data_IF_510814121298
#
_entry.id   IF_510814121298
#
_cell.length_a   1.000
_cell.length_b   1.000
_cell.length_c   1.000
_cell.angle_alpha   90.00
_cell.angle_beta   90.00
_cell.angle_gamma   90.00
#
_symmetry.space_group_name_H-M   'P 1'
#
loop_
_entity.id
_entity.type
_entity.pdbx_description
1 polymer ?
#
# COMPACT_ATOMS: atom_id res chain seq x y z
N UNK A 1 55.47 20.33 9.64
CA UNK A 1 54.71 21.67 9.70
C UNK A 1 53.88 21.59 8.13
N UNK A 2 54.79 21.95 7.15
CA UNK A 2 54.32 21.62 5.56
C UNK A 2 53.40 20.42 5.40
N UNK A 3 53.81 19.11 6.24
CA UNK A 3 53.16 17.65 5.61
C UNK A 3 51.79 17.47 6.66
N UNK A 4 51.91 18.23 7.60
CA UNK A 4 50.73 18.39 8.39
C UNK A 4 49.59 18.82 7.40
N UNK A 5 49.62 20.39 6.93
CA UNK A 5 48.87 20.76 6.03
C UNK A 5 48.39 20.13 5.23
N UNK A 6 49.23 19.59 4.44
CA UNK A 6 49.00 19.03 3.28
C UNK A 6 47.42 17.83 3.71
N UNK A 7 48.05 16.99 4.57
CA UNK A 7 46.93 15.56 5.23
C UNK A 7 45.96 16.30 5.81
N UNK A 8 45.67 17.59 6.09
CA UNK A 8 44.62 18.62 6.29
C UNK A 8 44.09 18.63 5.16
N UNK A 9 44.47 19.47 4.22
CA UNK A 9 43.51 19.92 2.80
C UNK A 9 43.12 18.75 2.14
N UNK A 10 44.05 17.27 2.21
CA UNK A 10 43.44 16.31 1.66
C UNK A 10 42.32 15.86 2.65
N UNK A 11 42.08 15.59 3.61
CA UNK A 11 40.79 15.40 4.53
C UNK A 11 39.67 16.26 4.51
N UNK A 12 40.04 17.31 4.10
CA UNK A 12 39.15 18.43 4.10
C UNK A 12 38.00 18.52 2.55
N UNK A 13 39.21 18.01 1.90
CA UNK A 13 38.49 17.78 0.19
C UNK A 13 37.69 16.65 0.19
N UNK A 14 37.89 15.71 0.74
CA UNK A 14 37.15 13.88 0.86
C UNK A 14 36.03 14.43 1.75
N UNK A 15 36.40 15.04 2.67
CA UNK A 15 34.91 15.37 2.93
C UNK A 15 33.87 16.15 2.63
N UNK A 16 34.40 17.00 1.89
CA UNK A 16 33.50 18.34 0.87
C UNK A 16 32.85 17.35 0.07
N UNK A 17 33.47 16.38 -0.81
CA UNK A 17 33.73 15.57 -2.19
C UNK A 17 32.32 14.50 -1.66
N UNK A 18 32.17 14.56 -0.46
CA UNK A 18 31.12 13.58 -0.02
C UNK A 18 30.12 13.71 -0.07
N UNK A 19 30.31 14.73 0.82
CA UNK A 19 29.04 15.26 1.34
C UNK A 19 28.06 15.93 -0.11
N UNK A 20 28.95 16.45 -0.86
CA UNK A 20 28.43 16.83 -2.41
C UNK A 20 28.02 16.06 -2.94
N UNK A 21 28.57 14.19 -2.92
CA UNK A 21 27.54 12.97 -2.89
C UNK A 21 26.16 13.06 -2.75
N UNK A 22 26.34 12.93 -1.65
CA UNK A 22 25.21 12.36 -0.94
C UNK A 22 24.16 13.29 -1.01
N UNK A 23 24.44 14.86 -1.76
CA UNK A 23 23.27 15.66 -2.30
C UNK A 23 22.85 15.10 -3.50
N UNK A 24 23.92 14.85 -3.98
CA UNK A 24 23.39 14.67 -6.22
C UNK A 24 22.23 13.26 -6.15
N UNK A 25 22.14 12.79 -4.82
CA UNK A 25 21.74 11.00 -4.77
C UNK A 25 20.22 11.62 -4.35
N UNK A 26 19.55 12.77 -4.05
CA UNK A 26 18.49 12.84 -4.00
C UNK A 26 17.45 12.42 -4.88
N UNK A 27 16.59 11.26 -4.70
CA UNK A 27 15.66 10.87 -5.56
C UNK A 27 14.43 11.70 -5.89
N UNK A 28 14.77 12.71 -7.00
CA UNK A 28 13.66 14.02 -6.98
C UNK A 28 12.46 12.64 -7.77
N UNK A 29 11.92 11.71 -7.19
CA UNK A 29 10.69 10.86 -7.48
C UNK A 29 9.78 12.63 -6.70
N UNK A 30 8.96 12.93 -7.96
CA UNK A 30 7.87 13.36 -7.49
C UNK A 30 6.55 12.66 -7.62
N UNK A 31 6.24 13.46 -6.91
CA UNK A 31 4.47 12.60 -6.53
C UNK A 31 3.93 11.49 -7.16
N UNK A 32 3.90 10.46 -6.79
CA UNK A 32 3.26 9.35 -7.67
C UNK A 32 2.00 9.58 -7.49
N UNK A 33 1.43 9.49 -9.00
CA UNK A 33 -0.22 9.53 -9.07
C UNK A 33 -0.87 8.18 -8.72
N UNK A 34 -1.35 8.20 -7.57
CA UNK A 34 -2.24 6.54 -7.65
C UNK A 34 -3.18 6.16 -8.55
N UNK A 35 -3.31 4.88 -8.95
CA UNK A 35 -4.00 4.37 -9.74
C UNK A 35 -5.09 3.85 -9.31
N UNK A 36 -6.37 3.82 -9.64
CA UNK A 36 -7.22 3.13 -9.22
C UNK A 36 -7.56 1.52 -10.07
N UNK A 37 -7.47 0.63 -9.49
CA UNK A 37 -7.63 -0.45 -10.98
C UNK A 37 -8.81 -1.34 -9.70
N UNK A 38 -9.44 -1.63 -10.89
CA UNK A 38 -10.54 -2.65 -10.76
C UNK A 38 -10.35 -3.69 -10.54
N UNK A 39 -10.43 -4.70 -9.54
CA UNK A 39 -9.55 -6.39 -9.36
C UNK A 39 -10.71 -6.83 -8.53
N UNK A 40 -12.35 -6.28 -8.57
CA UNK A 40 -13.29 -7.06 -8.35
C UNK A 40 -13.78 -8.65 -9.29
N UNK A 41 -13.85 -8.31 -10.46
CA UNK A 41 -13.74 -9.74 -11.03
C UNK A 41 -12.72 -10.64 -11.15
N UNK A 42 -11.36 -9.95 -10.82
CA UNK A 42 -10.04 -10.84 -11.19
C UNK A 42 -10.01 -11.47 -9.57
N UNK A 43 -10.72 -11.29 -8.53
CA UNK A 43 -10.49 -11.78 -7.27
C UNK A 43 -11.89 -12.60 -6.99
N UNK A 44 -12.55 -13.19 -8.26
CA UNK A 44 -13.96 -13.95 -7.81
C UNK A 44 -14.80 -13.31 -7.71
N UNK A 45 -15.19 -11.86 -7.01
CA UNK A 45 -15.86 -11.24 -6.50
C UNK A 45 -17.28 -11.02 -7.24
N UNK A 46 -18.48 -11.25 -7.32
CA UNK A 46 -19.29 -10.56 -7.96
C UNK A 46 -20.83 -10.21 -7.00
N UNK A 47 -20.85 -8.85 -6.05
CA UNK A 47 -21.61 -8.87 -5.11
C UNK A 47 -22.68 -7.39 -5.41
N UNK A 48 -23.21 -7.51 -5.48
CA UNK A 48 -24.10 -6.31 -5.12
C UNK A 48 -25.14 -6.39 -3.89
N UNK A 49 -25.03 -5.01 -3.26
CA UNK A 49 -25.46 -4.72 -2.06
C UNK A 49 -26.81 -3.82 -2.47
N UNK A 50 -27.44 -3.76 -2.42
CA UNK A 50 -28.69 -3.15 -3.11
C UNK A 50 -30.12 -3.46 -1.86
N UNK A 51 -30.91 -2.15 -2.29
CA UNK A 51 -32.40 -2.17 -1.41
C UNK A 51 -32.63 -0.83 -1.25
N UNK A 52 -33.95 -0.17 -1.24
CA UNK A 52 -34.82 0.74 -1.10
C UNK A 52 -33.85 1.70 0.34
N UNK A 53 -34.62 3.09 0.65
CA UNK A 53 -34.71 3.42 2.03
C UNK A 53 -34.38 2.81 3.06
N UNK A 54 -35.05 1.84 4.02
CA UNK A 54 -33.75 0.64 4.92
C UNK A 54 -33.11 0.61 4.67
N UNK A 55 -31.94 0.01 3.37
CA UNK A 55 -31.17 -0.47 3.26
C UNK A 55 -29.94 0.69 3.58
N UNK A 56 -30.23 2.19 3.15
CA UNK A 56 -29.92 3.29 2.79
C UNK A 56 -28.23 3.38 4.21
N UNK A 57 -28.77 2.67 5.40
CA UNK A 57 -27.69 3.13 6.57
C UNK A 57 -26.22 2.08 6.07
N UNK A 58 -26.35 1.32 4.97
CA UNK A 58 -25.58 0.53 4.20
C UNK A 58 -25.28 -0.92 4.69
N UNK A 59 -24.43 -1.44 3.79
CA UNK A 59 -23.70 -3.05 4.21
C UNK A 59 -22.64 -3.00 5.06
N UNK A 60 -21.93 -4.30 4.59
CA UNK A 60 -20.52 -4.27 5.46
C UNK A 60 -20.12 -6.03 5.42
N UNK A 61 -18.63 -5.69 5.88
CA UNK A 61 -17.87 -7.23 5.87
C UNK A 61 -17.28 -7.38 6.54
N UNK A 62 -17.90 -8.68 6.81
CA UNK A 62 -17.20 -9.26 8.20
C UNK A 62 -15.99 -10.12 7.16
N UNK A 63 -14.86 -10.45 8.35
CA UNK A 63 -13.59 -11.64 8.23
C UNK A 63 -12.86 -12.38 8.97
N UNK A 64 -13.50 -13.64 8.68
CA UNK A 64 -13.23 -14.57 9.84
C UNK A 64 -12.48 -16.00 9.25
N UNK A 65 -12.26 -16.74 9.33
CA UNK A 65 -11.74 -18.63 8.71
C UNK A 65 -12.89 -19.24 8.92
N UNK A 66 -13.71 -19.07 8.45
CA UNK A 66 -15.01 -19.95 7.98
C UNK A 66 -14.50 -21.36 7.88
N UNK A 67 -13.80 -21.35 6.82
CA UNK A 67 -13.24 -22.41 6.36
C UNK A 67 -12.30 -23.95 7.01
N UNK A 68 -11.57 -22.94 8.10
CA UNK A 68 -10.33 -23.69 8.75
C UNK A 68 -9.30 -23.98 8.29
N UNK A 69 -8.55 -23.24 7.08
CA UNK A 69 -7.71 -23.37 6.82
C UNK A 69 -6.43 -22.67 6.83
N UNK A 70 -7.12 -21.39 8.12
CA UNK A 70 -5.89 -20.39 8.54
C UNK A 70 -6.07 -18.95 7.18
N UNK A 71 -7.05 -18.91 6.23
CA UNK A 71 -6.74 -17.75 5.72
C UNK A 71 -8.16 -16.86 5.93
N UNK A 72 -8.57 -15.79 6.15
CA UNK A 72 -9.22 -14.68 6.04
C UNK A 72 -10.55 -15.47 4.81
N UNK A 73 -11.43 -15.44 5.25
CA UNK A 73 -12.63 -15.75 4.27
C UNK A 73 -13.52 -14.21 4.46
N UNK A 74 -14.40 -14.14 3.44
CA UNK A 74 -15.47 -13.02 3.84
C UNK A 74 -16.66 -13.11 3.37
N UNK A 75 -17.17 -12.40 4.40
CA UNK A 75 -19.25 -12.80 4.17
C UNK A 75 -19.31 -11.08 3.97
N UNK A 76 -20.05 -10.71 2.77
CA UNK A 76 -20.59 -9.87 2.46
C UNK A 76 -21.89 -9.33 2.93
N UNK A 77 -22.89 -8.58 3.35
CA UNK A 77 -23.94 -8.05 3.48
C UNK A 77 -24.46 -7.56 2.11
N UNK A 78 -25.99 -8.18 1.60
CA UNK A 78 -26.61 -8.38 0.32
C UNK A 78 -27.38 -7.01 0.69
N UNK A 79 -28.00 -6.19 1.67
CA UNK A 79 -29.25 -5.89 1.71
C UNK A 79 -30.73 -6.70 1.40
N UNK A 80 -31.67 -6.11 0.45
CA UNK A 80 -32.80 -6.85 -0.65
C UNK A 80 -31.67 -8.32 -1.43
N UNK A 81 -30.20 -8.25 -1.71
CA UNK A 81 -30.15 -9.38 -2.44
C UNK A 81 -29.70 -10.45 -1.45
N UNK A 82 -29.18 -11.82 -1.91
CA UNK A 82 -28.56 -12.72 -1.15
C UNK A 82 -27.18 -12.04 -0.29
N UNK A 83 -27.07 -12.90 1.36
CA UNK A 83 -25.33 -12.05 1.66
C UNK A 83 -24.86 -13.77 1.21
N UNK A 84 -23.28 -12.99 0.43
CA UNK A 84 -22.58 -13.98 0.30
C UNK A 84 -21.35 -14.36 0.83
N UNK A 85 -20.78 -15.79 0.98
CA UNK A 85 -19.80 -16.18 1.59
C UNK A 85 -18.70 -16.33 0.17
N UNK A 86 -17.37 -15.47 -0.08
CA UNK A 86 -15.70 -15.40 -0.47
C UNK A 86 -14.96 -16.17 0.71
N UNK A 87 -15.07 -17.33 0.32
CA UNK A 87 -13.72 -18.19 0.66
C UNK A 87 -12.40 -18.29 -0.39
N UNK A 88 -11.34 -17.93 0.75
CA UNK A 88 -10.28 -17.55 0.11
C UNK A 88 -9.56 -18.54 -0.20
N UNK A 89 -8.88 -18.86 -1.13
CA UNK A 89 -8.32 -20.91 -1.43
C UNK A 89 -6.81 -20.40 -2.39
#
# INVERSE_FOLDING_TARGET
MKRTLIAVAVGAVAITASAALIVIQRDEAGPVTPTLVDETSSAGVDHAYDGEYPFFVGGGVATFDCSGDGMPDLYFAGGTNEASLYVNK
#
